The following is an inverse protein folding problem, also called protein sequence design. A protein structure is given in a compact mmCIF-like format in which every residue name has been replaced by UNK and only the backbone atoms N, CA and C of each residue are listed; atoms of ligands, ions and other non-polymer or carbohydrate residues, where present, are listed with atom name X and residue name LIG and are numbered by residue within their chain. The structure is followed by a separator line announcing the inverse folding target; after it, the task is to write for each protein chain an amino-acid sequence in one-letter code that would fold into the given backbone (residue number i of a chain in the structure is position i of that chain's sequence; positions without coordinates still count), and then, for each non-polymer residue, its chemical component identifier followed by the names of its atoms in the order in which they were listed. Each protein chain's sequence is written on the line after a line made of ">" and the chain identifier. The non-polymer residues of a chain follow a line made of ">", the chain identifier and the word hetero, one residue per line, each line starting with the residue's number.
data_IF_069882951765
#
_entry.id   IF_069882951765
#
_cell.length_a   1.000
_cell.length_b   1.000
_cell.length_c   1.000
_cell.angle_alpha   90.00
_cell.angle_beta   90.00
_cell.angle_gamma   90.00
#
_symmetry.space_group_name_H-M   'P 1'
#
loop_
_entity.id
_entity.type
_entity.pdbx_description
1 polymer ?
#
# COMPACT_ATOMS: atom_id res chain seq x y z
N UNK A 1 -17.31 9.89 6.60
CA UNK A 1 -17.96 7.95 6.94
C UNK A 1 -19.12 7.94 6.50
N UNK A 2 -19.32 8.03 4.80
CA UNK A 2 -20.92 7.93 4.35
C UNK A 2 -20.90 6.47 3.79
N UNK A 3 -20.63 5.34 4.20
CA UNK A 3 -20.69 4.11 4.35
C UNK A 3 -20.41 3.58 2.64
N UNK A 4 -19.67 4.22 2.15
CA UNK A 4 -18.76 3.75 0.81
C UNK A 4 -18.24 2.23 0.92
N UNK A 5 -17.70 1.71 1.90
CA UNK A 5 -17.19 0.36 1.73
C UNK A 5 -18.54 -0.68 2.18
N UNK A 6 -19.53 -0.21 3.17
CA UNK A 6 -20.60 -0.43 3.02
C UNK A 6 -21.88 -0.90 2.10
N UNK A 7 -21.54 0.05 1.00
CA UNK A 7 -22.17 -0.10 -0.42
C UNK A 7 -21.49 -1.04 -1.05
N UNK A 8 -20.45 -1.04 -0.96
CA UNK A 8 -19.80 -1.92 -1.74
C UNK A 8 -19.82 -2.63 -1.81
N UNK A 9 -19.36 -3.49 -0.32
CA UNK A 9 -20.05 -5.12 0.25
C UNK A 9 -21.36 -5.62 0.09
N UNK A 10 -21.87 -4.86 0.13
CA UNK A 10 -23.42 -5.07 0.18
C UNK A 10 -23.79 -5.73 -1.39
N UNK A 11 -23.22 -4.40 -2.17
CA UNK A 11 -23.41 -4.63 -3.31
C UNK A 11 -23.01 -5.90 -4.46
N UNK A 12 -21.78 -6.54 -3.92
CA UNK A 12 -21.32 -7.71 -3.91
C UNK A 12 -22.43 -8.38 -3.45
N UNK A 13 -22.76 -8.75 -2.04
CA UNK A 13 -23.71 -9.51 -1.61
C UNK A 13 -24.74 -9.67 -2.48
N UNK A 14 -25.32 -8.80 -2.99
CA UNK A 14 -26.41 -8.81 -3.95
C UNK A 14 -26.20 -9.42 -5.25
N UNK A 15 -25.49 -8.97 -6.00
CA UNK A 15 -24.76 -9.32 -6.59
C UNK A 15 -24.68 -11.19 -7.08
N UNK A 16 -24.49 -11.86 -5.84
CA UNK A 16 -24.31 -13.15 -5.58
C UNK A 16 -25.57 -13.75 -5.51
N UNK A 17 -26.57 -12.94 -4.48
CA UNK A 17 -27.70 -13.81 -3.75
C UNK A 17 -28.83 -13.78 -4.86
N UNK A 18 -28.95 -12.10 -5.28
CA UNK A 18 -30.01 -11.87 -5.71
C UNK A 18 -30.16 -11.89 -7.50
N UNK A 19 -28.85 -11.52 -7.79
CA UNK A 19 -29.02 -11.87 -9.51
C UNK A 19 -28.05 -12.89 -9.66
N UNK A 20 -28.03 -14.14 -8.64
CA UNK A 20 -27.14 -15.57 -8.96
C UNK A 20 -26.01 -15.44 -9.97
N UNK A 21 -24.87 -13.84 -9.74
CA UNK A 21 -24.00 -14.46 -10.72
C UNK A 21 -22.57 -14.88 -9.49
N UNK A 22 -22.10 -15.28 -10.22
CA UNK A 22 -20.88 -16.10 -9.73
C UNK A 22 -20.03 -15.16 -9.37
N UNK A 23 -19.56 -15.36 -7.84
CA UNK A 23 -18.60 -14.22 -7.06
C UNK A 23 -17.19 -14.62 -7.58
N UNK A 24 -17.25 -15.62 -8.26
CA UNK A 24 -15.56 -15.63 -9.26
C UNK A 24 -15.18 -14.53 -10.39
N UNK A 25 -16.84 -13.95 -10.43
CA UNK A 25 -16.69 -12.69 -12.01
C UNK A 25 -16.76 -11.91 -11.69
N UNK A 26 -16.64 -11.67 -9.75
CA UNK A 26 -16.62 -10.48 -9.19
C UNK A 26 -15.06 -9.78 -8.90
N UNK A 27 -14.29 -8.65 -9.25
CA UNK A 27 -13.38 -8.39 -8.85
C UNK A 27 -13.80 -6.96 -7.87
N UNK A 28 -13.03 -7.09 -6.41
CA UNK A 28 -13.17 -5.37 -6.05
C UNK A 28 -11.86 -5.62 -5.69
N UNK A 29 -11.45 -4.33 -5.53
CA UNK A 29 -10.14 -3.44 -5.57
C UNK A 29 -9.90 -2.85 -4.56
N UNK A 30 -8.90 -3.01 -3.18
CA UNK A 30 -8.59 -1.45 -2.24
C UNK A 30 -7.10 -1.13 -2.24
N UNK A 31 -6.90 0.02 -1.68
CA UNK A 31 -5.56 0.35 -1.89
C UNK A 31 -4.51 -0.11 -0.33
N UNK A 32 -5.66 -1.19 0.88
CA UNK A 32 -4.60 -1.42 2.04
C UNK A 32 -4.94 -3.01 2.19
N UNK A 33 -4.28 -3.89 2.52
CA UNK A 33 -4.23 -5.30 2.37
C UNK A 33 -5.77 -5.53 3.88
N UNK A 34 -5.46 -4.29 5.13
CA UNK A 34 -6.24 -4.47 5.77
C UNK A 34 -7.95 -4.27 5.46
N UNK A 35 -8.18 -3.17 4.58
CA UNK A 35 -9.84 -2.95 3.99
C UNK A 35 -10.14 -4.00 2.89
N UNK A 36 -8.98 -4.58 2.26
CA UNK A 36 -8.87 -6.03 1.68
C UNK A 36 -9.69 -7.49 2.63
N UNK A 37 -9.20 -7.00 3.51
CA UNK A 37 -9.14 -8.59 4.46
C UNK A 37 -11.00 -8.47 4.77
N UNK A 38 -11.01 -6.80 5.87
CA UNK A 38 -12.39 -6.53 6.26
C UNK A 38 -13.16 -6.21 5.27
N UNK A 39 -12.85 -5.97 4.24
CA UNK A 39 -14.01 -6.13 2.84
C UNK A 39 -14.68 -7.67 2.47
N UNK A 40 -13.22 -8.14 2.77
CA UNK A 40 -13.11 -9.82 2.33
C UNK A 40 -14.84 -10.75 3.52
N UNK A 41 -14.15 -10.26 4.75
CA UNK A 41 -14.60 -10.90 5.93
C UNK A 41 -16.17 -10.43 5.66
N UNK A 42 -16.47 -9.15 5.71
CA UNK A 42 -17.92 -8.71 5.74
C UNK A 42 -18.56 -9.08 4.73
N UNK A 43 -18.47 -9.59 3.59
CA UNK A 43 -19.10 -10.15 2.05
C UNK A 43 -19.33 -11.96 2.65
N UNK A 44 -18.11 -12.75 3.08
CA UNK A 44 -18.24 -13.91 3.84
C UNK A 44 -19.24 -14.42 4.61
N UNK A 45 -19.72 -12.92 5.62
CA UNK A 45 -20.38 -12.62 6.79
C UNK A 45 -22.09 -12.90 6.06
N UNK A 46 -21.73 -12.31 5.47
CA UNK A 46 -23.00 -11.65 4.93
C UNK A 46 -23.82 -12.76 4.03
N UNK A 47 -22.42 -13.45 2.96
CA UNK A 47 -23.38 -14.66 2.32
C UNK A 47 -23.43 -15.88 3.10
N UNK A 48 -23.13 -15.73 4.34
CA UNK A 48 -22.89 -17.14 5.08
C UNK A 48 -22.30 -17.81 4.38
N UNK A 49 -20.93 -17.60 3.76
CA UNK A 49 -20.13 -18.73 2.87
C UNK A 49 -18.82 -18.58 2.65
N UNK A 50 -17.63 -18.95 2.64
CA UNK A 50 -16.85 -18.08 2.42
C UNK A 50 -16.49 -18.13 0.74
N UNK A 51 -15.59 -16.78 0.41
CA UNK A 51 -15.74 -16.55 -0.79
C UNK A 51 -14.26 -16.62 -1.88
N UNK A 52 -14.98 -18.57 -1.87
CA UNK A 52 -13.47 -19.53 -2.59
C UNK A 52 -13.09 -18.46 -4.30
N UNK A 53 -11.65 -18.75 -4.08
CA UNK A 53 -11.74 -17.98 -5.56
C UNK A 53 -11.93 -16.71 -5.71
N UNK A 54 -12.63 -15.87 -4.79
CA UNK A 54 -13.07 -14.27 -4.72
C UNK A 54 -11.46 -13.10 -5.87
N UNK A 55 -11.74 -12.68 -6.00
CA UNK A 55 -10.98 -11.88 -6.43
C UNK A 55 -11.12 -9.89 -5.89
N UNK A 56 -10.46 -10.41 -4.37
CA UNK A 56 -10.64 -9.20 -3.12
C UNK A 56 -9.72 -9.02 -2.51
N UNK A 57 -9.25 -8.26 -3.28
CA UNK A 57 -7.69 -8.06 -2.67
C UNK A 57 -7.25 -6.15 -3.35
N UNK A 58 -5.71 -6.18 -2.53
CA UNK A 58 -5.13 -4.92 -3.05
C UNK A 58 -4.60 -5.02 -4.47
N UNK A 59 -4.48 -3.73 -5.58
CA UNK A 59 -3.91 -3.87 -6.35
C UNK A 59 -2.45 -4.65 -6.58
N UNK A 60 -1.45 -4.66 -5.85
CA UNK A 60 -0.65 -5.24 -5.79
C UNK A 60 -0.44 -6.74 -5.53
N UNK A 61 -1.30 -7.38 -4.69
CA UNK A 61 -1.91 -8.61 -4.32
C UNK A 61 -2.65 -9.30 -5.20
N UNK A 62 -3.35 -8.57 -6.12
CA UNK A 62 -4.02 -9.02 -7.50
C UNK A 62 -3.63 -9.30 -8.36
N UNK A 63 -2.31 -8.46 -8.55
CA UNK A 63 -1.53 -8.52 -9.72
C UNK A 63 -0.54 -9.20 -9.40
N UNK A 64 -0.20 -9.90 -8.34
CA UNK A 64 1.02 -10.42 -7.70
C UNK A 64 0.11 -12.14 -7.89
N UNK A 65 -0.83 -12.25 -7.85
CA UNK A 65 -2.09 -13.37 -8.26
C UNK A 65 -2.15 -13.87 -9.34
N UNK A 66 -2.07 -12.90 -10.25
CA UNK A 66 -2.32 -12.64 -11.68
C UNK A 66 -0.93 -13.26 -12.33
N UNK A 67 0.28 -12.57 -12.42
CA UNK A 67 1.07 -13.06 -12.92
C UNK A 67 1.96 -14.53 -12.05
N UNK A 68 1.51 -14.99 -10.92
CA UNK A 68 1.61 -16.44 -10.52
C UNK A 68 0.98 -17.07 -11.37
N UNK A 69 0.01 -16.87 -11.58
CA UNK A 69 -1.44 -17.63 -12.70
C UNK A 69 -1.08 -17.93 -13.71
N UNK A 70 -0.20 -16.32 -14.62
CA UNK A 70 -0.07 -16.10 -16.18
C UNK A 70 1.67 -16.17 -16.23
N UNK A 71 2.21 -16.66 -15.37
CA UNK A 71 4.07 -16.61 -15.28
C UNK A 71 4.51 -16.69 -16.47
N UNK A 72 4.05 -17.70 -17.18
CA UNK A 72 4.74 -18.30 -18.61
C UNK A 72 4.50 -16.97 -20.21
N UNK A 73 2.91 -16.24 -19.85
CA UNK A 73 2.78 -15.29 -20.61
C UNK A 73 3.65 -13.88 -20.37
N UNK A 74 3.42 -13.31 -18.88
CA UNK A 74 4.64 -12.89 -17.79
C UNK A 74 6.23 -12.74 -18.55
N UNK A 75 6.78 -14.11 -19.26
CA UNK A 75 7.85 -14.16 -19.55
C UNK A 75 8.76 -14.45 -17.65
N UNK A 76 8.51 -14.78 -16.81
CA UNK A 76 8.48 -15.27 -15.82
C UNK A 76 8.67 -16.25 -14.95
N UNK A 77 9.03 -16.99 -14.09
CA UNK A 77 9.14 -18.19 -13.67
C UNK A 77 7.98 -18.52 -12.71
N UNK A 78 7.61 -19.78 -12.39
CA UNK A 78 6.56 -19.86 -10.94
C UNK A 78 6.93 -19.38 -10.08
N UNK A 79 7.91 -19.54 -9.29
CA UNK A 79 8.86 -19.20 -8.36
C UNK A 79 9.88 -17.50 -8.37
N UNK A 80 9.03 -16.87 -9.32
CA UNK A 80 9.53 -15.29 -9.08
C UNK A 80 10.00 -14.42 -7.65
N UNK A 81 10.69 -13.78 -7.50
CA UNK A 81 11.02 -13.57 -6.04
C UNK A 81 10.38 -12.26 -5.92
N UNK A 82 9.33 -11.67 -5.13
CA UNK A 82 9.31 -10.49 -4.76
C UNK A 82 10.34 -9.39 -4.17
N UNK A 83 10.68 -8.82 -4.48
CA UNK A 83 11.55 -7.57 -4.01
C UNK A 83 11.01 -6.66 -2.76
N UNK A 84 11.92 -6.29 -1.49
CA UNK A 84 11.28 -4.78 -1.05
C UNK A 84 12.40 -3.79 -1.63
N UNK A 85 11.82 -3.12 -0.91
CA UNK A 85 12.67 -1.62 -1.07
C UNK A 85 14.02 -1.65 -0.47
N UNK A 86 14.48 -2.56 -0.14
CA UNK A 86 15.69 -2.40 0.71
C UNK A 86 16.87 -3.11 -0.27
N UNK A 87 16.20 -4.60 -0.65
CA UNK A 87 16.22 -5.27 -1.44
C UNK A 87 16.99 -4.63 -3.35
N UNK A 88 15.42 -4.00 -3.32
CA UNK A 88 16.11 -3.23 -4.66
C UNK A 88 16.86 -2.05 -4.38
N UNK A 89 16.80 -1.49 -3.39
CA UNK A 89 18.36 0.05 -2.96
C UNK A 89 19.89 -0.76 -3.20
N UNK A 90 19.80 -1.94 -2.50
CA UNK A 90 20.79 -2.88 -2.53
C UNK A 90 21.44 -3.10 -3.94
N UNK A 91 20.37 -3.43 -4.71
CA UNK A 91 20.79 -3.85 -6.20
C UNK A 91 21.22 -2.57 -6.76
N UNK A 92 20.56 -1.48 -6.93
CA UNK A 92 20.52 -0.46 -7.64
C UNK A 92 22.16 0.59 -6.96
N UNK A 93 22.54 0.26 -5.97
CA UNK A 93 24.22 0.41 -5.23
C UNK A 93 25.40 -0.34 -5.68
N UNK A 94 24.85 -1.44 -6.33
CA UNK A 94 25.53 -2.47 -6.78
C UNK A 94 26.32 -2.02 -7.88
N UNK A 95 24.98 -1.83 -8.88
CA UNK A 95 24.92 -1.07 -10.20
C UNK A 95 25.63 0.13 -10.39
N UNK A 96 25.17 0.96 -9.40
CA UNK A 96 25.60 2.71 -9.31
C UNK A 96 27.47 2.43 -9.22
N UNK A 97 28.03 1.58 -8.12
CA UNK A 97 29.49 1.16 -8.05
C UNK A 97 29.70 0.62 -9.41
N UNK A 98 29.35 -0.34 -10.01
CA UNK A 98 29.98 -1.10 -10.85
C UNK A 98 29.91 -0.15 -12.73
N UNK A 99 29.03 0.70 -12.46
CA UNK A 99 28.93 1.78 -13.55
C UNK A 99 30.20 2.86 -12.95
N UNK A 100 31.02 2.95 -12.24
CA UNK A 100 31.88 3.89 -11.57
C UNK A 100 31.03 4.81 -10.87
N UNK A 101 29.89 5.41 -10.82
CA UNK A 101 28.73 6.43 -9.98
C UNK A 101 29.12 6.90 -8.82
N UNK A 102 29.57 8.01 -8.68
CA UNK A 102 29.66 9.05 -7.02
C UNK A 102 28.73 8.95 -6.18
N UNK A 103 28.11 8.09 -5.33
CA UNK A 103 27.20 8.28 -4.44
C UNK A 103 26.80 9.25 -3.65
N UNK A 104 27.51 10.46 -3.59
CA UNK A 104 27.65 12.05 -3.33
C UNK A 104 26.59 12.78 -4.19
N UNK A 105 26.88 12.33 -5.72
CA UNK A 105 26.35 12.96 -6.99
C UNK A 105 25.49 12.51 -7.08
N UNK A 106 24.88 10.95 -7.18
CA UNK A 106 24.08 10.15 -7.68
C UNK A 106 23.86 9.34 -6.37
N UNK A 107 23.28 10.12 -5.64
CA UNK A 107 22.35 9.00 -4.74
C UNK A 107 21.55 7.63 -4.93
N UNK A 108 22.07 6.43 -4.66
CA UNK A 108 21.31 5.56 -5.20
C UNK A 108 19.65 5.16 -4.41
N UNK A 109 19.43 6.09 -3.27
CA UNK A 109 18.13 6.45 -3.12
C UNK A 109 17.00 7.38 -4.25
N UNK A 110 18.03 8.17 -4.84
CA UNK A 110 17.20 8.68 -5.81
C UNK A 110 16.86 8.02 -7.32
N UNK A 111 17.74 7.53 -7.43
CA UNK A 111 17.58 6.53 -8.61
C UNK A 111 16.38 5.13 -8.13
N UNK A 112 16.64 4.89 -6.96
CA UNK A 112 15.44 4.18 -7.03
C UNK A 112 14.06 4.57 -6.89
N UNK A 113 13.69 6.02 -6.28
CA UNK A 113 12.61 7.20 -6.23
C UNK A 113 12.01 7.18 -7.92
N UNK A 114 13.37 7.56 -8.48
CA UNK A 114 12.96 7.96 -9.57
C UNK A 114 12.58 6.70 -10.72
N UNK A 115 13.35 5.49 -10.63
CA UNK A 115 12.34 4.24 -11.14
C UNK A 115 11.12 3.46 -11.11
N UNK A 116 10.99 3.94 -9.74
CA UNK A 116 9.51 3.49 -9.22
C UNK A 116 8.74 4.30 -9.78
N UNK A 117 8.90 5.99 -10.32
CA UNK A 117 7.91 6.97 -10.49
C UNK A 117 8.01 6.22 -12.12
N UNK A 118 8.77 6.05 -12.39
CA UNK A 118 8.62 5.98 -13.83
C UNK A 118 7.79 4.37 -13.92
N UNK A 119 7.93 3.61 -13.13
CA UNK A 119 7.27 2.31 -13.54
C UNK A 119 5.83 2.70 -13.45
N UNK A 120 5.33 3.93 -12.22
CA UNK A 120 4.40 4.28 -11.97
C UNK A 120 3.48 4.92 -13.08
N UNK A 121 3.96 5.56 -14.02
CA UNK A 121 3.46 6.15 -14.65
C UNK A 121 3.69 5.09 -16.39
N UNK A 122 3.98 4.14 -16.22
CA UNK A 122 3.92 2.40 -17.24
C UNK A 122 5.27 2.71 -17.98
N UNK A 123 6.18 3.98 -17.75
CA UNK A 123 7.83 3.55 -18.34
C UNK A 123 8.13 2.54 -18.63
N UNK A 124 8.65 1.77 -19.08
CA UNK A 124 10.45 1.24 -19.41
C UNK A 124 11.60 2.37 -19.65
N UNK A 125 12.28 1.30 -19.19
CA UNK A 125 13.66 2.13 -19.33
C UNK A 125 13.78 2.42 -21.30
N UNK A 126 13.68 1.38 -21.35
CA UNK A 126 13.54 2.36 -23.48
C UNK A 126 12.67 2.91 -23.98
N UNK A 127 11.54 3.03 -23.05
CA UNK A 127 10.43 4.23 -22.93
C UNK A 127 10.49 5.75 -22.78
N UNK A 128 11.50 5.63 -21.36
CA UNK A 128 11.90 6.94 -20.88
C UNK A 128 12.58 7.90 -21.50
N UNK A 129 11.88 9.26 -21.75
CA UNK A 129 12.45 10.45 -22.58
C UNK A 129 13.23 11.13 -21.66
N UNK A 130 14.60 10.90 -22.26
CA UNK A 130 15.57 11.12 -21.06
C UNK A 130 16.51 12.32 -21.71
N UNK A 131 16.22 12.14 -22.80
CA UNK A 131 16.94 13.23 -23.95
C UNK A 131 17.34 15.16 -23.50
N UNK A 132 18.60 15.71 -22.92
CA UNK A 132 19.09 16.94 -23.24
C UNK A 132 18.47 16.69 -21.09
N UNK A 133 18.38 15.86 -20.41
CA UNK A 133 18.50 15.49 -19.03
C UNK A 133 19.72 14.74 -18.88
N UNK A 134 20.65 15.45 -18.27
CA UNK A 134 22.12 14.47 -17.86
C UNK A 134 21.50 13.69 -16.74
N UNK A 135 20.54 13.99 -15.71
CA UNK A 135 20.22 13.44 -14.93
C UNK A 135 19.14 12.14 -15.35
N UNK A 136 18.33 12.53 -15.96
CA UNK A 136 17.61 11.42 -15.99
C UNK A 136 18.41 10.60 -17.19
N UNK A 137 19.05 11.06 -17.85
CA UNK A 137 20.35 10.09 -18.29
C UNK A 137 20.79 9.12 -17.71
N UNK A 138 21.47 9.64 -16.82
CA UNK A 138 22.25 8.33 -15.99
C UNK A 138 21.35 7.67 -15.13
N UNK A 139 20.27 8.12 -14.65
CA UNK A 139 19.01 7.04 -13.78
C UNK A 139 18.46 5.95 -14.81
N UNK A 140 18.60 6.86 -15.87
CA UNK A 140 17.77 5.93 -16.89
C UNK A 140 19.02 4.86 -17.28
N UNK A 141 20.22 5.20 -17.84
CA UNK A 141 21.61 3.60 -17.61
C UNK A 141 20.87 3.05 -16.48
N UNK A 142 21.28 3.46 -14.90
CA UNK A 142 21.19 2.98 -13.91
C UNK A 142 19.42 1.77 -13.75
N UNK A 143 18.52 2.04 -14.22
CA UNK A 143 17.05 1.43 -14.73
C UNK A 143 17.60 0.41 -15.77
N UNK A 144 18.09 0.56 -17.14
CA UNK A 144 18.76 -0.05 -18.00
C UNK A 144 19.22 -1.62 -17.22
N UNK A 145 19.95 -1.43 -16.80
CA UNK A 145 20.82 -2.44 -15.83
C UNK A 145 20.32 -2.92 -15.08
N UNK A 146 19.38 -2.59 -13.90
CA UNK A 146 18.52 -2.64 -12.84
C UNK A 146 17.47 -3.94 -13.95
N UNK A 147 16.77 -3.45 -14.86
CA UNK A 147 15.83 -4.24 -15.86
C UNK A 147 16.34 -5.63 -15.89
N UNK A 148 17.50 -5.39 -16.71
CA UNK A 148 18.40 -7.14 -16.66
C UNK A 148 18.55 -7.70 -15.77
N UNK A 149 19.38 -7.22 -14.23
CA UNK A 149 19.49 -7.92 -13.36
C UNK A 149 18.13 -8.31 -12.78
N UNK A 150 16.79 -7.71 -12.73
CA UNK A 150 16.04 -8.56 -12.00
C UNK A 150 15.32 -9.45 -13.24
N UNK A 151 15.48 -9.19 -14.45
CA UNK A 151 15.11 -10.52 -15.51
C UNK A 151 16.23 -11.67 -15.41
N UNK A 152 17.10 -11.48 -15.58
CA UNK A 152 18.08 -12.53 -15.04
C UNK A 152 17.83 -13.44 -13.73
N UNK A 153 17.62 -12.50 -12.66
CA UNK A 153 17.64 -13.17 -11.50
C UNK A 153 15.97 -13.88 -10.57
N UNK A 154 15.49 -13.61 -12.04
CA UNK A 154 13.96 -13.57 -12.15
C UNK A 154 12.89 -13.00 -10.98
N UNK A 155 13.50 -11.66 -10.66
CA UNK A 155 13.01 -10.81 -9.37
C UNK A 155 12.02 -10.01 -9.75
N UNK A 156 11.31 -9.44 -9.38
CA UNK A 156 9.87 -8.81 -9.54
C UNK A 156 10.26 -7.60 -8.22
N UNK A 157 10.31 -6.45 -8.63
CA UNK A 157 9.36 -5.28 -7.18
C UNK A 157 8.38 -5.07 -7.49
N UNK A 158 7.67 -3.97 -6.65
CA UNK A 158 6.37 -3.64 -6.58
C UNK A 158 5.82 -2.83 -8.15
N UNK A 159 6.79 -1.93 -8.00
CA UNK A 159 6.35 -1.66 -9.09
C UNK A 159 5.74 -2.19 -10.64
N UNK A 160 6.78 -3.28 -10.46
CA UNK A 160 7.07 -4.11 -11.75
C UNK A 160 5.50 -5.24 -11.69
N UNK A 161 5.15 -5.14 -10.61
CA UNK A 161 3.65 -5.97 -10.45
C UNK A 161 3.21 -5.56 -11.14
N UNK A 162 2.76 -4.16 -10.98
CA UNK A 162 1.22 -3.70 -11.88
C UNK A 162 1.87 -2.87 -13.12
N UNK A 163 3.15 -2.89 -13.16
CA UNK A 163 3.70 -2.39 -15.01
C UNK A 163 3.46 -3.88 -15.58
N UNK A 164 4.03 -5.03 -15.53
CA UNK A 164 4.21 -6.18 -16.26
C UNK A 164 2.46 -7.23 -16.05
N UNK A 165 2.05 -6.55 -14.99
CA UNK A 165 0.95 -7.36 -15.34
C UNK A 165 -0.31 -6.15 -16.27
N UNK A 166 -0.08 -4.88 -16.26
CA UNK A 166 -0.82 -4.20 -17.20
C UNK A 166 -0.36 -5.08 -18.59
N UNK A 167 1.41 -4.47 -19.14
CA UNK A 167 1.98 -5.51 -20.23
C UNK A 167 1.15 -7.01 -20.93
N UNK A 168 0.88 -7.11 -19.93
CA UNK A 168 0.81 -8.81 -20.20
C UNK A 168 -1.24 -8.71 -19.76
N UNK A 169 -1.45 -8.21 -19.59
CA UNK A 169 -3.31 -7.78 -20.35
C UNK A 169 -3.21 -7.23 -21.78
N UNK A 170 -2.56 -5.85 -21.68
CA UNK A 170 -2.43 -5.30 -22.86
C UNK A 170 -1.93 -6.26 -24.30
N UNK A 171 -0.83 -7.20 -24.43
CA UNK A 171 0.03 -7.43 -25.28
C UNK A 171 -0.27 -8.93 -25.28
N UNK A 172 -1.37 -9.59 -24.68
CA UNK A 172 -1.72 -10.79 -24.62
C UNK A 172 -3.14 -11.01 -24.66
N UNK A 173 -3.73 -11.01 -25.93
CA UNK A 173 -5.23 -11.40 -26.13
C UNK A 173 -5.88 -12.54 -25.41
N UNK A 174 -4.66 -13.62 -25.49
CA UNK A 174 -5.52 -14.94 -24.88
C UNK A 174 -5.70 -14.79 -22.76
N UNK A 175 -4.69 -13.82 -22.30
CA UNK A 175 -5.21 -13.56 -21.15
C UNK A 175 -6.01 -12.38 -21.47
N UNK A 176 -6.15 -11.33 -21.91
CA UNK A 176 -6.72 -10.72 -21.77
C UNK A 176 -8.81 -11.08 -22.19
N UNK A 177 -9.00 -11.96 -22.80
CA UNK A 177 -10.07 -12.40 -23.06
C UNK A 177 -10.49 -13.67 -21.76
N UNK A 178 -9.63 -14.03 -21.39
CA UNK A 178 -9.88 -14.24 -20.03
C UNK A 178 -10.39 -13.76 -19.16
N UNK A 179 -9.79 -12.52 -18.58
CA UNK A 179 -10.21 -11.82 -17.71
C UNK A 179 -11.54 -10.96 -18.31
N UNK A 180 -11.64 -10.65 -19.12
CA UNK A 180 -13.08 -10.05 -19.86
C UNK A 180 -13.98 -10.54 -19.55
N UNK A 181 -13.68 -12.28 -20.44
CA UNK A 181 -14.60 -13.31 -20.31
C UNK A 181 -15.51 -13.52 -18.41
N UNK A 182 -13.90 -13.66 -17.49
CA UNK A 182 -14.28 -13.61 -16.11
C UNK A 182 -15.01 -12.43 -15.56
N UNK A 183 -14.41 -11.32 -15.70
CA UNK A 183 -14.89 -10.12 -14.78
C UNK A 183 -16.28 -9.60 -15.29
N UNK A 184 -17.17 -9.98 -14.71
CA UNK A 184 -18.71 -8.98 -15.11
C UNK A 184 -18.79 -7.83 -14.31
N UNK A 185 -18.24 -7.88 -13.03
CA UNK A 185 -18.54 -6.28 -11.97
C UNK A 185 -17.14 -6.66 -11.83
N UNK A 186 -16.25 -4.73 -11.70
CA UNK A 186 -15.04 -4.54 -11.31
C UNK A 186 -15.13 -3.30 -10.00
N UNK A 187 -15.02 -3.74 -9.11
CA UNK A 187 -15.36 -2.47 -7.94
C UNK A 187 -14.36 -1.64 -7.63
N UNK A 188 -13.91 -0.46 -8.18
CA UNK A 188 -12.59 0.09 -7.77
C UNK A 188 -12.72 0.87 -6.83
N UNK A 189 -11.84 1.54 -6.10
CA UNK A 189 -12.12 3.06 -5.33
C UNK A 189 -11.40 4.20 -6.19
N UNK A 190 -11.44 4.17 -7.68
CA UNK A 190 -10.85 5.26 -8.26
C UNK A 190 -12.02 5.70 -9.03
N UNK A 191 -11.83 7.10 -9.46
CA UNK A 191 -12.82 7.69 -10.32
C UNK A 191 -11.77 8.23 -12.03
N UNK A 192 -12.22 7.68 -12.85
CA UNK A 192 -12.38 8.03 -14.11
C UNK A 192 -13.42 6.95 -15.01
N UNK A 193 -14.41 7.43 -14.95
CA UNK A 193 -15.27 6.88 -16.83
C UNK A 193 -16.14 8.26 -16.91
N UNK A 194 -16.19 8.79 -17.96
CA UNK A 194 -16.64 9.63 -18.73
C UNK A 194 -18.24 9.68 -18.56
N UNK A 195 -18.64 8.14 -18.33
CA UNK A 195 -20.06 8.06 -19.33
C UNK A 195 -20.70 7.48 -17.97
N UNK A 196 -19.75 7.46 -16.57
CA UNK A 196 -20.43 7.18 -15.38
C UNK A 196 -21.59 7.31 -14.67
N UNK A 197 -22.99 6.98 -13.87
CA UNK A 197 -23.74 7.82 -13.47
C UNK A 197 -22.58 7.94 -11.83
N UNK A 198 -22.83 9.41 -11.46
CA UNK A 198 -22.61 9.23 -9.81
C UNK A 198 -23.33 9.73 -8.89
N UNK A 199 -23.26 8.33 -8.43
CA UNK A 199 -24.22 8.60 -6.49
C UNK A 199 -23.06 9.26 -5.88
N UNK A 200 -23.88 9.99 -5.20
CA UNK A 200 -23.18 11.16 -3.83
C UNK A 200 -23.93 10.57 -2.50
N UNK A 201 -22.89 9.62 -2.00
CA UNK A 201 -22.77 9.55 -0.31
C UNK A 201 -22.88 10.85 0.25
N UNK A 202 -23.55 11.63 1.24
CA UNK A 202 -23.30 12.87 1.21
C UNK A 202 -23.68 12.77 3.23
N UNK A 203 -24.82 11.51 3.81
CA UNK A 203 -24.86 11.25 4.87
C UNK A 203 -23.71 10.95 5.62
N UNK A 204 -22.96 11.19 6.46
CA UNK A 204 -22.28 10.64 7.48
C UNK A 204 -22.18 9.88 8.56
N UNK A 205 -22.56 8.54 8.64
CA UNK A 205 -23.02 7.74 10.49
C UNK A 205 -21.86 7.87 10.69
N UNK A 206 -20.30 8.07 10.84
CA UNK A 206 -19.29 8.46 12.27
C UNK A 206 -19.63 9.45 13.03
N UNK A 207 -19.64 10.90 12.60
CA UNK A 207 -19.02 11.53 13.60
C UNK A 207 -19.92 12.33 13.39
N UNK A 208 -20.25 13.36 14.51
CA UNK A 208 -21.24 14.25 15.03
C UNK A 208 -21.43 15.50 14.22
N UNK A 209 -22.04 16.52 14.34
CA UNK A 209 -22.14 18.17 13.68
C UNK A 209 -20.73 18.99 14.03
N UNK A 210 -20.58 18.75 15.54
CA UNK A 210 -19.55 19.75 15.60
C UNK A 210 -17.92 19.11 14.25
N UNK A 211 -17.61 18.09 14.51
CA UNK A 211 -16.50 17.03 13.87
C UNK A 211 -16.55 17.62 12.55
N UNK A 212 -18.19 17.10 11.92
CA UNK A 212 -18.35 17.46 10.40
C UNK A 212 -18.43 18.66 9.46
N UNK A 213 -18.70 19.77 10.86
CA UNK A 213 -18.75 21.06 10.19
C UNK A 213 -17.59 21.86 10.13
N UNK A 214 -16.39 21.56 11.35
CA UNK A 214 -15.10 21.40 11.04
C UNK A 214 -14.51 21.12 9.97
N UNK A 215 -14.59 19.73 9.99
CA UNK A 215 -13.98 18.94 8.44
C UNK A 215 -15.09 19.65 6.89
N UNK A 216 -15.60 19.88 6.93
CA UNK A 216 -16.72 20.47 5.70
C UNK A 216 -16.07 22.02 5.43
N UNK A 217 -15.98 22.73 6.62
CA UNK A 217 -14.77 24.28 6.77
C UNK A 217 -13.67 24.18 6.28
N UNK A 218 -12.79 23.30 6.96
CA UNK A 218 -11.11 23.14 6.23
C UNK A 218 -11.51 22.42 4.78
N UNK A 219 -11.95 21.61 4.08
CA UNK A 219 -11.99 21.24 2.75
C UNK A 219 -12.47 22.13 1.91
N UNK A 220 -13.50 23.42 2.52
CA UNK A 220 -13.77 24.27 1.34
C UNK A 220 -12.58 25.33 1.03
N UNK A 221 -11.76 25.26 1.22
CA UNK A 221 -10.43 25.99 1.27
C UNK A 221 -9.89 25.32 0.04
N UNK A 222 -10.30 24.30 -0.51
CA UNK A 222 -9.47 23.38 -1.66
C UNK A 222 -9.90 23.89 -2.99
N UNK A 223 -9.17 24.29 -3.78
CA UNK A 223 -10.22 24.72 -4.98
C UNK A 223 -10.43 23.32 -5.98
N UNK A 224 -9.67 21.75 -6.14
CA UNK A 224 -9.64 20.66 -7.04
C UNK A 224 -11.34 19.41 -5.86
N UNK A 225 -11.89 20.33 -5.93
CA UNK A 225 -13.28 19.62 -5.29
C UNK A 225 -14.13 19.54 -6.15
N UNK A 226 -15.07 18.02 -6.42
CA UNK A 226 -16.07 17.04 -6.95
C UNK A 226 -17.64 17.99 -6.12
N UNK A 227 -17.33 19.22 -4.90
CA UNK A 227 -18.55 19.82 -4.70
C UNK A 227 -19.48 18.38 -3.91
N UNK A 228 -19.10 18.32 -2.69
CA UNK A 228 -19.82 17.05 -1.73
C UNK A 228 -20.34 18.25 -0.74
N UNK A 229 -20.72 18.20 0.05
CA UNK A 229 -21.45 18.66 1.62
C UNK A 229 -21.79 17.23 2.66
N UNK A 230 -21.34 17.24 3.55
CA UNK A 230 -21.07 15.89 4.20
C UNK A 230 -22.52 16.52 5.27
N UNK A 231 -23.50 15.87 5.62
CA UNK A 231 -24.52 16.00 6.90
C UNK A 231 -24.38 14.85 7.73
N UNK A 232 -24.84 15.04 8.98
CA UNK A 232 -24.97 13.81 9.72
C UNK A 232 -26.02 14.49 10.88
N UNK A 233 -27.03 12.92 11.36
CA UNK A 233 -28.02 13.00 12.03
C UNK A 233 -27.27 13.07 13.48
N UNK A 234 -26.36 13.01 13.89
CA UNK A 234 -25.67 13.08 15.08
C UNK A 234 -25.60 14.70 15.43
N UNK A 235 -26.83 15.44 15.95
CA UNK A 235 -26.44 16.86 16.11
C UNK A 235 -25.65 17.23 17.55
N UNK A 236 -25.43 16.40 18.40
CA UNK A 236 -25.02 16.47 19.63
C UNK A 236 -23.37 16.04 19.87
N UNK A 237 -22.53 16.50 20.20
CA UNK A 237 -21.21 16.41 20.55
C UNK A 237 -20.17 17.20 21.13
N UNK A 238 -19.09 16.80 21.70
CA UNK A 238 -18.07 17.55 22.63
C UNK A 238 -18.08 18.34 21.49
N UNK A 239 -17.04 19.68 22.21
CA UNK A 239 -16.45 20.68 21.61
C UNK A 239 -15.45 20.38 21.25
N UNK A 240 -14.86 20.71 19.93
CA UNK A 240 -13.24 20.53 19.56
C UNK A 240 -12.12 21.37 20.53
N UNK A 241 -11.71 20.53 20.87
CA UNK A 241 -10.61 21.65 22.02
C UNK A 241 -9.26 21.47 21.13
N UNK A 242 -8.57 22.46 21.62
CA UNK A 242 -7.35 23.06 20.73
C UNK A 242 -6.52 23.38 21.66
N UNK A 243 -5.45 22.72 22.09
CA UNK A 243 -4.53 22.62 22.93
C UNK A 243 -3.27 23.73 22.41
N UNK A 244 -2.96 24.43 22.65
CA UNK A 244 -1.38 25.12 22.29
C UNK A 244 -0.11 24.79 22.94
N UNK A 245 0.46 23.90 23.08
CA UNK A 245 1.59 23.33 24.04
C UNK A 245 2.97 24.39 23.74
N UNK A 246 3.98 24.47 24.74
CA UNK A 246 4.94 25.22 24.97
C UNK A 246 6.16 24.13 23.48
N UNK A 247 5.82 22.98 23.82
CA UNK A 247 7.34 22.16 23.01
C UNK A 247 6.53 21.20 23.19
N UNK A 248 6.97 20.15 22.17
CA UNK A 248 6.79 18.35 22.06
C UNK A 248 6.44 17.59 23.15
N UNK A 249 7.46 17.77 24.23
CA UNK A 249 7.06 17.41 25.49
C UNK A 249 5.88 17.85 26.01
N UNK A 250 6.03 18.70 26.38
CA UNK A 250 4.08 19.32 26.58
C UNK A 250 3.40 18.76 26.12
N UNK A 251 3.28 19.23 24.91
CA UNK A 251 1.80 18.25 23.68
C UNK A 251 1.84 16.57 23.77
N UNK A 252 3.22 16.24 24.37
CA UNK A 252 3.00 14.93 24.61
C UNK A 252 2.17 13.57 25.88
N UNK A 253 2.78 15.19 26.69
CA UNK A 253 2.34 15.17 28.27
C UNK A 253 0.67 14.96 28.67
N UNK A 254 0.21 16.24 27.72
CA UNK A 254 -1.01 16.56 27.71
C UNK A 254 -1.84 15.28 26.76
N UNK A 255 -1.55 14.98 26.39
CA UNK A 255 -2.20 13.68 25.20
C UNK A 255 -2.13 12.64 26.23
N UNK A 256 -1.17 12.61 26.85
CA UNK A 256 -1.44 11.44 27.98
C UNK A 256 -2.43 11.74 29.14
N UNK A 257 -2.18 12.72 29.19
CA UNK A 257 -3.17 13.28 30.54
C UNK A 257 -4.18 13.11 30.12
N UNK A 258 -4.85 13.46 28.96
CA UNK A 258 -6.24 13.50 28.02
C UNK A 258 -6.36 11.67 28.04
N UNK A 259 -5.63 11.16 27.80
CA UNK A 259 -5.96 9.60 27.23
C UNK A 259 -6.07 8.85 29.20
N UNK A 260 -5.31 9.45 30.13
CA UNK A 260 -6.11 8.90 31.63
C UNK A 260 -6.96 9.34 32.34
N UNK A 261 -7.32 10.81 31.80
CA UNK A 261 -8.96 11.34 31.91
C UNK A 261 -10.31 10.18 31.35
N UNK A 262 -9.78 10.21 30.08
CA UNK A 262 -10.73 9.25 29.31
C UNK A 262 -10.91 7.98 30.22
N UNK A 263 -9.25 6.91 30.02
CA UNK A 263 -9.95 5.84 30.93
C UNK A 263 -10.45 5.88 32.35
N UNK A 264 -9.96 6.95 33.27
CA UNK A 264 -10.53 7.14 34.56
C UNK A 264 -12.08 7.94 34.25
N UNK A 265 -13.03 7.98 33.34
CA UNK A 265 -14.35 8.30 33.03
C UNK A 265 -15.03 6.81 32.47
N UNK A 266 -13.84 5.51 32.60
CA UNK A 266 -14.82 4.53 32.29
C UNK A 266 -14.65 3.90 31.26
N UNK A 267 -13.71 4.55 29.75
CA UNK A 267 -14.23 4.07 28.60
C UNK A 267 -12.39 3.81 28.54
N UNK A 268 -12.10 2.54 27.11
CA UNK A 268 -11.21 1.88 26.83
C UNK A 268 -10.20 2.83 26.12
N UNK A 269 -9.00 2.34 26.44
CA UNK A 269 -8.23 3.13 25.94
C UNK A 269 -7.63 2.51 23.96
N UNK A 270 -8.21 1.60 23.51
CA UNK A 270 -8.48 0.91 22.42
C UNK A 270 -9.52 2.05 21.31
N UNK A 271 -10.35 2.96 21.87
CA UNK A 271 -11.19 3.35 21.57
C UNK A 271 -10.61 5.43 21.17
N UNK A 272 -9.17 5.19 21.46
CA UNK A 272 -8.74 6.35 21.89
C UNK A 272 -7.29 5.87 20.43
N UNK A 273 -7.60 7.27 19.52
CA UNK A 273 -6.17 6.88 18.60
C UNK A 273 -5.20 8.82 18.38
N UNK A 274 -4.12 8.62 18.44
CA UNK A 274 -3.46 10.10 18.34
C UNK A 274 -2.99 9.72 16.97
N UNK A 275 -2.96 10.96 16.03
CA UNK A 275 -2.98 11.21 14.91
C UNK A 275 -1.34 11.69 14.74
N UNK A 276 -0.53 11.38 13.81
CA UNK A 276 0.57 12.92 13.73
C UNK A 276 0.67 12.77 12.06
N UNK A 277 1.28 13.74 11.97
CA UNK A 277 2.25 13.99 10.03
C UNK A 277 2.87 13.10 10.19
N UNK A 278 3.97 12.87 10.64
CA UNK A 278 5.54 12.15 10.64
C UNK A 278 5.83 11.11 11.91
N UNK A 279 6.44 10.10 11.44
CA UNK A 279 6.95 9.18 12.27
C UNK A 279 7.45 9.81 13.29
N UNK A 280 8.41 10.75 13.17
CA UNK A 280 9.71 11.51 13.87
C UNK A 280 9.11 12.05 15.30
N UNK A 281 7.53 12.37 14.69
CA UNK A 281 6.74 12.75 16.45
C UNK A 281 6.26 11.73 16.89
N UNK A 282 6.59 10.50 16.70
CA UNK A 282 5.96 9.19 17.89
C UNK A 282 6.71 9.27 19.35
N UNK A 283 8.17 10.25 18.85
CA UNK A 283 9.07 9.15 20.03
C UNK A 283 8.22 10.21 21.02
N UNK A 284 8.23 11.31 21.01
CA UNK A 284 7.80 12.13 22.31
C UNK A 284 6.35 11.64 23.30
N UNK A 285 5.31 11.51 21.95
CA UNK A 285 4.38 10.98 22.47
C UNK A 285 5.10 9.09 23.31
N UNK A 286 5.75 8.65 22.93
CA UNK A 286 5.89 7.33 23.42
C UNK A 286 6.49 7.13 24.76
N UNK A 287 7.56 7.86 24.82
CA UNK A 287 7.72 8.23 25.68
C UNK A 287 7.37 8.92 26.88
N UNK A 288 6.16 9.87 26.77
CA UNK A 288 5.44 10.26 27.59
C UNK A 288 4.62 9.28 27.81
N UNK A 289 3.67 8.31 27.09
CA UNK A 289 2.56 7.02 27.45
C UNK A 289 3.57 6.19 27.92
N UNK A 290 4.60 5.57 27.86
CA UNK A 290 5.59 4.87 28.77
C UNK A 290 5.50 5.22 30.30
N UNK A 291 5.95 6.30 30.29
CA UNK A 291 5.78 6.94 31.88
C UNK A 291 4.98 6.88 32.42
N UNK A 292 3.77 7.21 31.86
CA UNK A 292 2.60 7.07 32.33
C UNK A 292 1.90 6.08 32.11
N UNK A 293 2.55 4.73 31.87
CA UNK A 293 1.90 3.36 32.15
C UNK A 293 0.90 3.09 30.94
N UNK A 294 0.52 3.52 30.06
CA UNK A 294 -0.22 3.65 28.68
C UNK A 294 -0.57 3.16 27.84
N UNK A 295 -0.66 1.72 27.48
CA UNK A 295 -0.75 1.02 26.93
C UNK A 295 -0.94 1.65 25.09
N UNK A 296 -0.44 0.96 24.40
CA UNK A 296 -0.17 1.65 23.04
C UNK A 296 0.19 0.61 22.00
N UNK A 297 0.19 1.05 21.02
CA UNK A 297 0.51 0.19 19.57
C UNK A 297 0.41 1.43 18.40
N UNK A 298 1.81 1.33 17.93
CA UNK A 298 1.92 2.13 16.97
C UNK A 298 1.65 1.21 15.35
N UNK A 299 0.76 1.80 14.55
CA UNK A 299 0.54 1.57 13.54
C UNK A 299 1.50 1.98 12.36
N UNK A 300 2.04 1.79 11.83
CA UNK A 300 3.62 1.79 10.58
C UNK A 300 4.45 2.54 11.21
N UNK A 301 5.31 2.01 12.65
CA UNK A 301 6.66 2.16 13.13
C UNK A 301 7.68 0.63 12.75
N UNK A 302 8.50 -0.03 13.06
CA UNK A 302 9.85 -0.47 12.20
C UNK A 302 8.74 -2.11 12.16
N UNK A 303 8.39 -2.33 11.18
CA UNK A 303 7.75 -3.51 10.71
C UNK A 303 8.44 -4.51 10.78
N UNK A 304 7.55 -5.70 11.13
CA UNK A 304 7.55 -7.13 11.94
C UNK A 304 9.25 -7.49 10.35
N UNK A 305 8.48 -7.50 9.45
CA UNK A 305 9.10 -7.86 8.17
C UNK A 305 10.77 -7.00 7.96
N UNK A 306 10.57 -6.02 8.12
CA UNK A 306 11.79 -4.82 8.41
C UNK A 306 12.78 -5.51 9.40
N UNK A 307 12.57 -5.74 10.14
CA UNK A 307 13.94 -6.92 11.34
C UNK A 307 14.37 -7.14 10.79
N UNK A 308 16.04 -7.24 11.08
CA UNK A 308 17.16 -7.49 10.29
C UNK A 308 17.32 -9.28 10.66
N UNK A 309 16.87 -10.00 11.75
CA UNK A 309 16.71 -11.12 11.75
C UNK A 309 15.56 -11.79 11.17
N UNK A 310 14.42 -11.33 10.66
CA UNK A 310 13.39 -11.38 9.99
C UNK A 310 13.84 -11.64 8.50
N UNK A 311 14.49 -10.64 8.31
CA UNK A 311 14.76 -10.58 7.22
C UNK A 311 15.98 -11.43 6.58
N UNK A 312 17.08 -11.65 7.75
CA UNK A 312 17.55 -13.03 7.35
C UNK A 312 17.18 -14.40 7.26
N UNK A 313 16.18 -14.54 7.79
CA UNK A 313 15.38 -15.86 8.18
C UNK A 313 14.83 -15.88 6.43
N UNK A 314 14.00 -15.00 6.05
CA UNK A 314 13.53 -15.42 4.72
C UNK A 314 14.73 -15.20 4.08
N UNK A 315 15.85 -14.55 3.89
CA UNK A 315 16.54 -14.57 2.37
C UNK A 315 16.80 -16.72 2.25
N UNK A 316 17.03 -16.87 3.64
CA UNK A 316 16.94 -18.58 3.01
C UNK A 316 16.08 -19.28 2.99
N UNK A 317 14.70 -18.70 3.25
CA UNK A 317 13.80 -19.17 2.26
C UNK A 317 13.89 -18.63 0.70
N UNK A 318 14.03 -17.71 0.47
CA UNK A 318 13.76 -17.29 -1.01
C UNK A 318 14.67 -18.06 -1.84
N UNK A 319 16.16 -18.51 -1.10
CA UNK A 319 17.39 -19.16 -2.24
C UNK A 319 16.27 -20.95 -2.00
N UNK A 320 15.86 -20.82 -1.10
CA UNK A 320 15.18 -22.49 -1.49
C UNK A 320 13.82 -22.35 -2.39
N UNK A 321 13.02 -21.42 -2.96
CA UNK A 321 12.35 -21.40 -3.71
C UNK A 321 12.64 -20.93 -4.90
N UNK A 322 13.92 -19.85 -5.26
CA UNK A 322 14.81 -19.29 -6.22
C UNK A 322 15.86 -19.20 -6.14
N UNK A 323 16.32 -20.67 -6.62
CA UNK A 323 17.89 -20.43 -6.75
C UNK A 323 18.69 -19.83 -7.37
N UNK A 324 18.16 -18.28 -8.40
CA UNK A 324 18.71 -17.70 -8.36
C UNK A 324 18.69 -16.27 -8.43
N UNK A 325 18.07 -15.76 -6.84
CA UNK A 325 18.14 -14.78 -6.05
C UNK A 325 19.49 -14.63 -5.38
N UNK A 326 20.30 -13.50 -6.06
CA UNK A 326 21.40 -12.88 -5.63
C UNK A 326 21.16 -12.54 -4.87
N UNK A 327 20.66 -11.36 -4.85
CA UNK A 327 20.28 -10.31 -2.79
C UNK A 327 19.87 -11.48 -1.83
N UNK A 328 18.95 -12.56 -2.08
CA UNK A 328 19.17 -13.39 -1.03
C UNK A 328 20.22 -14.07 -0.80
N UNK A 329 20.92 -14.67 -1.43
CA UNK A 329 22.21 -15.26 -1.42
C UNK A 329 23.33 -14.32 -0.93
N UNK A 330 23.45 -13.38 -0.93
CA UNK A 330 24.35 -12.43 -0.69
C UNK A 330 24.07 -11.84 0.84
N UNK A 331 22.36 -11.80 1.48
CA UNK A 331 22.65 -11.64 2.56
C UNK A 331 22.51 -12.80 3.32
N UNK A 332 22.49 -14.01 2.93
CA UNK A 332 22.29 -15.17 3.57
C UNK A 332 23.75 -15.51 3.66
N UNK A 333 24.85 -15.85 2.42
CA UNK A 333 26.05 -16.09 3.46
C UNK A 333 26.95 -15.11 3.85
N UNK A 334 26.57 -14.63 3.78
CA UNK A 334 27.35 -13.15 5.32
C UNK A 334 26.82 -13.10 6.57
N UNK A 335 25.51 -14.01 6.72
CA UNK A 335 25.01 -14.30 8.00
C UNK A 335 23.87 -15.62 8.34
N UNK A 336 24.65 -16.83 9.15
CA UNK A 336 25.71 -15.65 10.29
C UNK A 336 27.32 -16.10 9.44
N UNK A 337 28.13 -15.37 9.94
CA UNK A 337 29.51 -15.43 8.98
C UNK A 337 29.94 -16.38 9.30
N UNK A 338 30.34 -16.93 7.69
CA UNK A 338 30.67 -18.15 7.31
C UNK A 338 32.31 -17.86 6.73
N UNK A 339 32.93 -16.97 7.21
CA UNK A 339 34.13 -16.46 7.15
C UNK A 339 34.53 -16.67 5.67
N UNK A 340 33.30 -16.31 4.83
CA UNK A 340 33.29 -15.63 2.97
C UNK A 340 33.46 -14.28 2.67
N UNK A 341 33.63 -13.85 2.32
CA UNK A 341 34.09 -12.29 2.32
C UNK A 341 34.54 -11.58 0.72
#
# INVERSE_FOLDING_TARGET
>A
GSGKTRVLVHKIAWEVEALRKNPASIMAVTFTNKAALEMRSRIEELLEAPMMDGWVGTFHGLAHRMLKRFHKEAGLSSGFTILDADDQLRIIKRISKEAGLDESVWPSRQSQWQINAWKDEGFRSESVDDKGDYFKENINKIYKEYEKACLRDNLVDFGELLLRSYEVIRDNESVKAFFHARFKSILVDTKTFDTAEIIRLEQNYRSTNIILGAANALIENNTDRLGKNLWTDKLEGEQIILYQAYNEQDEARFVADILKDWMNKGEMYSDAAVLYRSNAQSRALEEALLRSSIPYRIYGGQRFYERMEIKNAIAYLKIIFNNSDNPAFERSISNPTRGVG
#
